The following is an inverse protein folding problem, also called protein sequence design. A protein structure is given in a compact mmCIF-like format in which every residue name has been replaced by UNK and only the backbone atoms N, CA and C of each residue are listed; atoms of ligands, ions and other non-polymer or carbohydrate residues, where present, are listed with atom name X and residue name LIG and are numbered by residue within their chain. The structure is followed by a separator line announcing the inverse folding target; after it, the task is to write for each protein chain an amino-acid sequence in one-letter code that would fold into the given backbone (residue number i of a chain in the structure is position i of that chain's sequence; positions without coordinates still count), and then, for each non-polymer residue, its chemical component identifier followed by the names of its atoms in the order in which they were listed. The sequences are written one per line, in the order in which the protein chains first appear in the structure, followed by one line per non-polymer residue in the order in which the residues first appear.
data_IF_119283212390
#
_entry.id   IF_119283212390
#
_cell.length_a   1.000
_cell.length_b   1.000
_cell.length_c   1.000
_cell.angle_alpha   90.00
_cell.angle_beta   90.00
_cell.angle_gamma   90.00
#
_symmetry.space_group_name_H-M   'P 1'
#
loop_
_entity.id
_entity.type
_entity.pdbx_description
1 polymer ?
#
# COMPACT_ATOMS: atom_id res chain seq x y z
N UNK A 1 -43.85 29.09 -7.17
CA UNK A 1 -43.07 28.95 -6.07
C UNK A 1 -42.81 30.32 -5.12
N UNK A 2 -42.69 30.60 -4.30
CA UNK A 2 -42.16 31.46 -3.65
C UNK A 2 -40.81 31.74 -3.02
N UNK A 3 -39.96 32.91 -3.35
CA UNK A 3 -38.48 32.73 -2.67
C UNK A 3 -37.99 31.96 -1.67
N UNK A 4 -38.78 32.04 -0.79
CA UNK A 4 -39.14 31.74 0.68
C UNK A 4 -39.32 30.00 0.92
N UNK A 5 -40.07 29.51 -0.08
CA UNK A 5 -39.83 27.57 -0.07
C UNK A 5 -38.79 27.31 -0.80
N UNK A 6 -38.01 27.60 -1.62
CA UNK A 6 -37.34 27.19 -2.12
C UNK A 6 -35.58 27.53 -1.71
N UNK A 7 -36.10 28.63 -0.66
CA UNK A 7 -34.74 28.75 0.03
C UNK A 7 -34.83 27.08 1.61
N UNK A 8 -36.28 27.26 1.97
CA UNK A 8 -36.22 25.97 2.76
C UNK A 8 -35.86 24.87 2.09
N UNK A 9 -36.44 23.97 1.18
CA UNK A 9 -36.10 23.29 0.43
C UNK A 9 -34.44 23.18 -0.26
N UNK A 10 -33.38 24.56 0.28
CA UNK A 10 -32.43 24.06 -0.06
C UNK A 10 -31.68 23.95 0.67
N UNK A 11 -31.61 24.39 2.43
CA UNK A 11 -31.34 24.04 3.85
C UNK A 11 -31.85 22.76 3.94
N UNK A 12 -33.15 21.93 3.80
CA UNK A 12 -32.95 20.80 3.97
C UNK A 12 -32.31 20.16 3.33
N UNK A 13 -32.27 19.83 1.69
CA UNK A 13 -31.61 18.82 1.14
C UNK A 13 -30.32 19.16 1.18
N UNK A 14 -29.29 20.49 1.66
CA UNK A 14 -27.63 20.50 1.95
C UNK A 14 -27.50 19.99 3.47
N UNK A 15 -28.77 19.96 3.98
CA UNK A 15 -28.38 19.25 5.28
C UNK A 15 -28.82 17.42 5.16
N UNK A 16 -29.23 16.96 4.13
CA UNK A 16 -29.37 15.96 4.00
C UNK A 16 -28.56 15.22 3.07
N UNK A 17 -27.53 15.57 1.88
CA UNK A 17 -26.63 15.39 1.07
C UNK A 17 -25.27 15.69 2.08
N UNK A 18 -25.25 16.04 2.85
CA UNK A 18 -23.35 16.42 3.66
C UNK A 18 -23.44 14.85 4.21
N UNK A 19 -24.50 13.94 4.78
CA UNK A 19 -24.02 12.57 5.50
C UNK A 19 -23.85 11.62 3.99
N UNK A 20 -24.80 11.75 3.12
CA UNK A 20 -24.75 11.10 1.72
C UNK A 20 -23.17 10.98 1.49
N UNK A 21 -22.59 12.03 0.90
CA UNK A 21 -21.41 12.27 0.21
C UNK A 21 -20.05 11.82 1.46
N UNK A 22 -20.33 12.21 2.50
CA UNK A 22 -19.63 11.40 3.66
C UNK A 22 -19.31 9.98 4.16
N UNK A 23 -20.91 9.36 3.48
CA UNK A 23 -20.75 7.78 3.01
C UNK A 23 -20.44 7.51 2.28
N UNK A 24 -20.34 8.06 0.89
CA UNK A 24 -19.72 7.27 -0.26
C UNK A 24 -18.65 7.43 -0.47
N UNK A 25 -17.85 8.98 0.39
CA UNK A 25 -16.32 9.04 0.21
C UNK A 25 -15.95 8.10 1.12
N UNK A 26 -16.29 7.88 2.61
CA UNK A 26 -15.96 6.51 2.80
C UNK A 26 -16.20 5.32 2.54
N UNK A 27 -16.75 4.70 2.14
CA UNK A 27 -16.70 3.76 1.61
C UNK A 27 -15.82 3.39 0.18
N UNK A 28 -15.39 4.55 -0.57
CA UNK A 28 -14.27 3.94 -1.69
C UNK A 28 -13.35 4.34 -0.82
N UNK A 29 -13.09 4.89 0.11
CA UNK A 29 -11.43 5.40 0.62
C UNK A 29 -11.24 4.07 1.39
N UNK A 30 -12.25 3.42 1.85
CA UNK A 30 -12.39 2.03 2.99
C UNK A 30 -12.50 0.70 1.64
N UNK A 31 -12.76 0.87 0.64
CA UNK A 31 -12.74 0.32 -0.62
C UNK A 31 -11.04 0.29 -1.00
N UNK A 32 -10.56 1.30 -1.14
CA UNK A 32 -9.12 1.46 -1.58
C UNK A 32 -8.09 0.97 -1.09
N UNK A 33 -8.08 1.14 0.53
CA UNK A 33 -7.20 1.03 1.61
C UNK A 33 -7.83 -0.83 1.71
N UNK A 34 -8.86 -1.22 1.61
CA UNK A 34 -8.72 -2.83 1.51
C UNK A 34 -8.02 -3.99 0.33
N UNK A 35 -8.22 -2.66 -0.82
CA UNK A 35 -7.76 -3.31 -1.87
C UNK A 35 -5.83 -2.87 -2.12
N UNK A 36 -5.25 -1.94 -1.35
CA UNK A 36 -4.12 -2.14 -1.19
C UNK A 36 -3.25 -2.98 -0.30
N UNK A 37 -3.91 -3.39 0.80
CA UNK A 37 -3.59 -4.25 1.75
C UNK A 37 -3.71 -5.59 1.23
N UNK A 38 -4.78 -6.03 0.71
CA UNK A 38 -4.83 -7.35 0.12
C UNK A 38 -3.53 -7.65 -1.05
N UNK A 39 -3.23 -6.08 -1.99
CA UNK A 39 -2.67 -6.56 -3.17
C UNK A 39 -0.78 -6.75 -2.32
N UNK A 40 -0.71 -5.96 -1.61
CA UNK A 40 0.43 -6.13 -0.60
C UNK A 40 0.71 -7.49 0.06
N UNK A 41 -0.09 -8.10 0.91
CA UNK A 41 -0.07 -8.91 0.98
C UNK A 41 0.11 -10.08 0.01
N UNK A 42 -0.64 -10.23 -1.00
CA UNK A 42 -0.49 -11.01 -2.22
C UNK A 42 1.27 -11.41 -2.58
N UNK A 43 1.65 -10.06 -2.88
CA UNK A 43 2.98 -9.68 -3.08
C UNK A 43 3.84 -10.26 -2.21
N UNK A 44 3.59 -9.98 -0.81
CA UNK A 44 4.08 -10.47 0.17
C UNK A 44 4.64 -11.91 0.18
N UNK A 45 3.12 -13.09 -0.23
CA UNK A 45 2.86 -13.96 -0.26
C UNK A 45 3.97 -15.02 -1.19
N UNK A 46 3.57 -14.16 -2.27
CA UNK A 46 4.79 -14.50 -3.86
C UNK A 46 5.84 -14.05 -3.65
N UNK A 47 6.41 -12.61 -2.75
CA UNK A 47 7.96 -13.02 -2.13
C UNK A 47 8.76 -14.08 -1.27
N UNK A 48 7.77 -14.80 -0.31
CA UNK A 48 8.14 -15.60 0.38
C UNK A 48 8.10 -16.70 -0.45
N UNK A 49 7.23 -17.35 -1.31
CA UNK A 49 7.42 -18.45 -1.86
C UNK A 49 8.67 -18.51 -3.21
N UNK A 50 9.10 -17.09 -3.76
CA UNK A 50 10.22 -17.03 -4.03
C UNK A 50 11.46 -17.26 -3.77
N UNK A 51 11.32 -16.51 -1.97
CA UNK A 51 12.26 -16.83 -1.12
C UNK A 51 12.84 -17.93 -0.95
N UNK A 52 11.52 -19.42 -1.19
CA UNK A 52 11.83 -20.20 -0.50
C UNK A 52 12.50 -21.65 -1.56
N UNK A 53 13.01 -22.93 -0.76
CA UNK A 53 14.06 -23.57 -1.65
C UNK A 53 13.53 -23.98 -3.25
N UNK A 54 14.61 -24.31 -4.19
CA UNK A 54 14.07 -24.97 -5.38
C UNK A 54 14.12 -26.02 -5.39
N UNK A 55 12.63 -26.68 -5.90
CA UNK A 55 12.34 -28.00 -5.77
C UNK A 55 11.72 -28.19 -7.70
N UNK A 56 11.98 -29.08 -7.83
CA UNK A 56 10.76 -29.88 -9.00
C UNK A 56 9.71 -29.30 -8.75
N UNK A 57 9.04 -29.97 -7.67
CA UNK A 57 7.53 -29.54 -6.95
C UNK A 57 7.25 -27.96 -6.37
N UNK A 58 8.45 -27.10 -6.47
CA UNK A 58 7.58 -26.13 -6.21
C UNK A 58 7.97 -24.96 -7.41
N UNK A 59 8.56 -25.40 -8.95
CA UNK A 59 8.49 -24.96 -9.40
C UNK A 59 7.06 -24.14 -10.18
N UNK A 60 5.81 -24.92 -10.26
CA UNK A 60 4.58 -24.28 -10.48
C UNK A 60 4.36 -23.25 -9.53
N UNK A 61 4.67 -23.28 -8.06
CA UNK A 61 4.29 -22.10 -6.91
C UNK A 61 5.01 -20.88 -7.42
N UNK A 62 6.55 -21.14 -8.26
CA UNK A 62 7.10 -20.06 -8.48
C UNK A 62 6.65 -19.06 -9.86
N UNK A 63 6.35 -19.70 -10.66
CA UNK A 63 5.52 -19.14 -11.87
C UNK A 63 4.01 -19.01 -11.27
N UNK A 64 3.75 -19.14 -10.75
CA UNK A 64 2.30 -18.49 -9.74
C UNK A 64 2.88 -16.97 -8.83
N UNK A 65 3.71 -17.28 -8.68
CA UNK A 65 4.01 -15.87 -7.75
C UNK A 65 4.99 -15.07 -9.02
N UNK A 66 5.53 -15.58 -9.75
CA UNK A 66 6.06 -14.75 -10.71
C UNK A 66 4.56 -13.82 -11.23
N UNK A 67 3.77 -14.33 -12.05
CA UNK A 67 2.32 -13.88 -12.04
C UNK A 67 1.40 -12.97 -10.91
N UNK A 68 1.96 -12.67 -9.53
CA UNK A 68 1.22 -12.59 -9.07
C UNK A 68 1.87 -10.88 -8.78
N UNK A 69 3.30 -11.27 -8.65
CA UNK A 69 4.25 -9.94 -8.91
C UNK A 69 3.99 -8.85 -9.96
N UNK A 70 3.61 -9.89 -10.86
CA UNK A 70 3.81 -8.60 -12.18
C UNK A 70 2.13 -8.23 -12.14
N UNK A 71 0.79 -8.58 -12.04
CA UNK A 71 -0.41 -8.43 -11.46
C UNK A 71 -0.34 -7.28 -10.55
N UNK A 72 0.28 -7.10 -9.44
CA UNK A 72 0.34 -6.11 -8.39
C UNK A 72 1.53 -5.43 -7.91
N UNK A 73 2.41 -5.79 -8.42
CA UNK A 73 3.52 -5.03 -8.06
C UNK A 73 3.68 -4.02 -9.14
N UNK A 74 4.14 -2.35 -8.71
CA UNK A 74 4.58 -1.50 -9.68
C UNK A 74 5.96 -1.66 -9.77
N UNK A 75 6.17 -2.60 -9.59
CA UNK A 75 7.67 -2.93 -10.53
C UNK A 75 7.92 -4.06 -11.30
N UNK A 76 7.95 -3.67 -12.70
CA UNK A 76 7.97 -4.68 -13.46
C UNK A 76 9.56 -5.42 -13.47
N UNK A 77 8.86 -6.80 -13.36
CA UNK A 77 10.65 -7.70 -13.50
C UNK A 77 10.92 -7.51 -15.45
N UNK A 78 12.36 -7.83 -15.42
CA UNK A 78 12.68 -8.37 -17.03
C UNK A 78 12.60 -9.61 -16.80
N UNK A 79 12.32 -9.94 -18.43
CA UNK A 79 12.75 -11.37 -18.59
C UNK A 79 13.70 -12.50 -18.22
N UNK A 80 14.75 -11.69 -17.65
CA UNK A 80 15.79 -12.33 -17.51
C UNK A 80 15.52 -12.49 -16.28
N UNK A 81 15.23 -11.50 -15.33
CA UNK A 81 15.03 -11.28 -13.75
C UNK A 81 13.83 -12.75 -13.54
N UNK A 82 12.96 -13.13 -14.38
CA UNK A 82 12.17 -14.16 -14.23
C UNK A 82 12.79 -15.15 -14.50
N UNK A 83 13.58 -15.43 -15.56
CA UNK A 83 14.08 -16.71 -15.86
C UNK A 83 15.15 -17.25 -14.87
N UNK A 84 15.74 -16.15 -14.19
CA UNK A 84 16.67 -16.61 -12.61
C UNK A 84 16.23 -17.06 -11.51
N UNK A 85 14.57 -16.49 -11.73
CA UNK A 85 14.06 -16.06 -10.27
C UNK A 85 12.84 -17.89 -10.35
N UNK A 86 13.27 -18.25 -11.43
CA UNK A 86 12.47 -19.67 -11.72
C UNK A 86 13.57 -20.49 -11.13
N UNK A 87 14.74 -20.42 -11.96
CA UNK A 87 15.97 -21.25 -11.32
C UNK A 87 16.65 -21.38 -10.03
N UNK A 88 17.04 -20.58 -9.96
CA UNK A 88 18.06 -19.81 -8.19
C UNK A 88 16.91 -19.61 -7.43
N UNK A 89 17.01 -19.73 -6.42
CA UNK A 89 16.30 -19.61 -5.45
C UNK A 89 16.80 -18.83 -4.34
N UNK A 90 18.13 -18.17 -4.60
CA UNK A 90 18.86 -16.90 -3.55
C UNK A 90 18.24 -15.59 -4.13
N UNK A 91 16.86 -15.37 -3.24
CA UNK A 91 16.93 -13.93 -3.54
C UNK A 91 16.53 -13.23 -2.38
N UNK A 92 17.24 -12.64 -1.84
CA UNK A 92 17.38 -12.46 -0.28
C UNK A 92 16.04 -10.65 -0.80
N UNK A 93 14.51 -11.11 -0.61
CA UNK A 93 13.71 -10.27 -0.34
C UNK A 93 13.74 -9.27 0.82
N UNK A 94 13.90 -7.96 0.84
CA UNK A 94 13.76 -7.34 1.99
C UNK A 94 12.33 -7.24 2.23
N UNK A 95 11.54 -8.09 2.85
CA UNK A 95 10.10 -7.78 3.19
C UNK A 95 10.75 -6.73 4.65
N UNK A 96 9.86 -5.67 4.27
CA UNK A 96 9.51 -4.54 5.32
C UNK A 96 8.96 -5.06 6.04
N UNK A 97 9.34 -5.94 7.22
CA UNK A 97 8.89 -6.38 8.10
C UNK A 97 7.93 -5.74 9.55
N UNK A 98 6.94 -5.11 9.07
CA UNK A 98 6.36 -4.07 9.81
C UNK A 98 6.75 -2.62 9.65
N UNK A 99 5.99 -1.44 9.53
CA UNK A 99 6.39 -0.57 9.92
C UNK A 99 6.52 -0.86 11.63
N UNK A 100 7.47 -1.16 12.47
CA UNK A 100 7.84 -0.29 13.15
C UNK A 100 8.17 1.10 12.75
N UNK A 101 7.23 2.06 12.98
CA UNK A 101 7.33 3.52 13.05
C UNK A 101 8.80 3.91 13.50
N UNK A 102 9.87 3.86 12.77
CA UNK A 102 10.92 4.30 12.85
C UNK A 102 10.97 5.83 13.56
N UNK A 103 11.10 5.90 14.25
CA UNK A 103 10.93 7.09 15.28
C UNK A 103 12.68 8.34 14.34
N UNK A 104 11.86 8.49 12.89
CA UNK A 104 13.14 9.55 12.52
C UNK A 104 13.71 9.76 13.16
N UNK A 105 14.87 9.69 13.97
CA UNK A 105 15.52 10.76 15.12
C UNK A 105 16.82 11.94 13.78
N UNK A 106 15.87 12.66 13.78
CA UNK A 106 17.41 13.86 13.35
C UNK A 106 18.08 14.00 14.00
N UNK A 107 19.15 13.72 13.37
CA UNK A 107 20.87 13.58 14.28
C UNK A 107 21.43 15.59 13.66
N UNK A 108 22.23 16.16 14.60
CA UNK A 108 22.94 17.40 13.54
C UNK A 108 24.08 16.01 13.15
N UNK A 109 24.87 17.43 12.25
CA UNK A 109 25.84 16.84 11.36
C UNK A 109 26.89 16.06 12.24
N UNK A 110 27.32 16.67 13.44
CA UNK A 110 27.82 15.97 14.37
C UNK A 110 27.57 14.48 14.80
N UNK A 111 26.72 13.73 14.83
CA UNK A 111 26.27 12.98 15.41
C UNK A 111 25.78 12.29 16.69
N UNK A 112 25.69 13.61 17.61
CA UNK A 112 26.26 13.77 18.88
C UNK A 112 24.43 14.12 19.41
N UNK A 113 23.62 15.01 18.90
CA UNK A 113 22.62 15.29 19.34
C UNK A 113 21.00 14.62 18.25
N UNK A 114 20.74 13.89 18.65
CA UNK A 114 19.82 13.06 17.96
C UNK A 114 18.43 13.46 18.73
N UNK A 115 17.62 14.00 18.22
CA UNK A 115 15.99 14.59 18.90
C UNK A 115 14.91 13.64 17.88
N UNK A 116 13.56 12.81 18.09
CA UNK A 116 12.89 12.31 17.46
C UNK A 116 11.49 13.71 16.67
N UNK A 117 11.92 12.94 15.37
CA UNK A 117 11.17 14.17 14.60
C UNK A 117 9.48 13.92 14.67
N UNK A 118 8.77 14.63 15.11
CA UNK A 118 7.22 14.71 15.22
C UNK A 118 7.03 14.88 13.75
N UNK A 119 6.33 14.02 13.70
CA UNK A 119 5.20 13.89 12.63
C UNK A 119 4.58 14.71 11.47
N UNK A 120 4.23 16.01 12.56
CA UNK A 120 3.64 17.38 11.86
C UNK A 120 4.71 18.13 10.65
N UNK A 121 5.90 17.93 11.00
CA UNK A 121 7.15 18.87 10.04
C UNK A 121 7.55 17.88 9.01
N UNK A 122 7.20 16.59 8.72
CA UNK A 122 7.37 15.95 7.11
C UNK A 122 6.63 16.45 6.25
N UNK A 123 5.30 16.77 6.61
CA UNK A 123 4.60 17.28 5.05
C UNK A 123 4.40 18.73 4.41
N UNK A 124 5.83 19.76 4.98
CA UNK A 124 6.06 21.05 4.75
C UNK A 124 7.32 20.75 3.82
N UNK A 125 8.09 19.74 3.91
CA UNK A 125 9.24 19.54 2.72
C UNK A 125 8.60 19.30 1.51
#
# INVERSE_FOLDING_TARGET
MTRTELREWLQTLGLVAIPIMVAFTGNAVAKSNATREADARMVEIAAQVLAGPVNDSTRPLRVWALNVLGRHSDVPFGAAAESILIRHGTITFVTPRAVHVLTFTQCDSTGKNCRPLRVEEVERQ
#
